data_IF_190886271409
#
_entry.id   IF_190886271409
#
_cell.length_a   1.000
_cell.length_b   1.000
_cell.length_c   1.000
_cell.angle_alpha   90.00
_cell.angle_beta   90.00
_cell.angle_gamma   90.00
#
_symmetry.space_group_name_H-M   'P 1'
#
loop_
_entity.id
_entity.type
_entity.pdbx_description
1 polymer ?
#
# COMPACT_ATOMS: atom_id res chain seq x y z
N UNK A 1 -5.58 66.01 -7.69
CA UNK A 1 -4.72 64.86 -7.82
C UNK A 1 -3.95 64.49 -9.04
N UNK A 2 -2.42 63.82 -9.02
CA UNK A 2 -1.71 63.73 -10.15
C UNK A 2 -1.85 62.38 -10.91
N UNK A 3 -2.02 62.53 -11.60
CA UNK A 3 -2.40 60.82 -12.41
C UNK A 3 -1.00 61.14 -13.52
N UNK A 4 -0.09 59.94 -13.05
CA UNK A 4 0.83 60.34 -13.29
C UNK A 4 1.10 58.49 -14.57
N UNK A 5 1.38 59.16 -15.78
CA UNK A 5 1.28 58.43 -16.79
C UNK A 5 2.19 58.73 -17.84
N UNK A 6 2.84 57.50 -17.59
CA UNK A 6 4.41 57.53 -17.55
C UNK A 6 3.98 56.75 -19.52
N UNK A 7 4.75 57.52 -20.15
CA UNK A 7 4.45 57.40 -21.74
C UNK A 7 6.16 56.53 -22.29
N UNK A 8 5.65 55.38 -22.34
CA UNK A 8 6.41 54.21 -23.07
C UNK A 8 6.51 54.58 -24.56
N UNK A 9 8.23 54.79 -24.85
CA UNK A 9 8.15 55.68 -26.33
C UNK A 9 9.67 54.80 -26.76
N UNK A 10 9.90 53.94 -26.80
CA UNK A 10 11.15 52.97 -27.83
C UNK A 10 10.52 51.18 -28.32
N UNK A 11 10.61 51.22 -29.16
CA UNK A 11 10.46 49.54 -29.58
C UNK A 11 11.83 49.12 -29.53
N UNK A 12 12.33 48.21 -28.76
CA UNK A 12 13.53 47.69 -28.84
C UNK A 12 13.87 46.33 -29.66
N UNK A 13 14.34 46.55 -30.81
CA UNK A 13 14.52 44.79 -31.25
C UNK A 13 15.27 43.64 -30.39
N UNK A 14 14.72 42.31 -30.24
CA UNK A 14 15.63 41.62 -29.10
C UNK A 14 16.61 41.40 -29.32
N UNK A 15 17.22 41.52 -30.80
CA UNK A 15 18.34 41.44 -30.89
C UNK A 15 19.53 42.57 -30.51
N UNK A 16 18.98 43.54 -30.41
CA UNK A 16 20.00 44.18 -29.64
C UNK A 16 20.12 44.52 -27.99
N UNK A 17 19.47 43.39 -27.40
CA UNK A 17 19.65 43.29 -25.85
C UNK A 17 20.49 42.41 -26.22
N UNK A 18 21.45 42.10 -24.99
CA UNK A 18 22.98 40.89 -24.77
C UNK A 18 21.79 40.04 -23.77
N UNK A 19 21.03 39.41 -24.16
CA UNK A 19 20.07 38.68 -23.55
C UNK A 19 20.63 37.16 -23.42
N UNK A 20 21.07 36.58 -22.48
CA UNK A 20 21.58 35.02 -22.45
C UNK A 20 20.37 34.50 -21.89
N UNK A 21 20.07 33.01 -22.41
CA UNK A 21 19.14 32.52 -21.71
C UNK A 21 19.03 31.84 -20.72
N UNK A 22 17.93 31.62 -19.84
CA UNK A 22 18.03 30.76 -18.78
C UNK A 22 18.45 29.06 -18.99
N UNK A 23 19.94 28.69 -18.31
CA UNK A 23 20.12 27.38 -18.45
C UNK A 23 19.29 26.61 -17.60
N UNK A 24 18.38 27.14 -16.72
CA UNK A 24 17.66 26.40 -15.25
C UNK A 24 16.59 25.51 -16.29
N UNK A 25 15.94 24.12 -15.95
CA UNK A 25 15.48 23.34 -16.65
C UNK A 25 14.12 22.53 -14.97
N UNK A 26 12.87 22.80 -15.68
CA UNK A 26 12.26 21.74 -14.61
C UNK A 26 11.97 20.80 -14.81
N UNK A 27 12.73 20.13 -13.80
CA UNK A 27 12.58 18.24 -13.76
C UNK A 27 11.09 17.98 -12.50
N UNK A 28 10.48 17.58 -13.85
CA UNK A 28 9.72 16.87 -13.10
C UNK A 28 9.90 15.84 -11.98
N UNK A 29 9.84 15.18 -10.93
CA UNK A 29 9.76 14.30 -10.27
C UNK A 29 9.06 13.29 -10.65
N UNK A 30 9.18 12.33 -11.11
CA UNK A 30 8.14 11.13 -11.09
C UNK A 30 7.42 10.95 -10.43
N UNK A 31 6.11 11.19 -10.89
CA UNK A 31 4.77 10.93 -10.07
C UNK A 31 4.32 9.18 -9.53
N UNK A 32 4.75 9.06 -8.09
CA UNK A 32 4.75 8.13 -7.33
C UNK A 32 3.10 7.56 -7.30
N UNK A 33 3.16 5.81 -7.87
CA UNK A 33 2.33 5.32 -8.30
C UNK A 33 1.00 5.83 -7.11
N UNK A 34 -0.14 6.16 -7.78
CA UNK A 34 -1.38 6.37 -7.06
C UNK A 34 -1.88 4.86 -5.65
N UNK A 35 -2.20 5.09 -4.59
CA UNK A 35 -2.32 4.16 -3.96
C UNK A 35 -3.91 3.91 -4.60
N UNK A 36 -4.12 2.43 -4.42
CA UNK A 36 -5.58 2.09 -5.05
C UNK A 36 -6.21 1.70 -3.75
N UNK A 37 -6.02 1.46 -2.74
CA UNK A 37 -6.46 1.00 -1.60
C UNK A 37 -6.12 1.23 -0.61
N UNK A 38 -6.67 1.81 0.09
CA UNK A 38 -6.39 2.57 1.61
C UNK A 38 -6.80 1.88 2.86
N UNK A 39 -6.80 1.08 3.96
CA UNK A 39 -6.93 0.62 4.85
C UNK A 39 -6.98 1.42 5.96
N UNK A 40 -7.86 2.40 6.48
CA UNK A 40 -7.78 3.25 8.08
C UNK A 40 -8.39 2.59 9.01
N UNK A 41 -7.78 2.82 9.75
CA UNK A 41 -8.20 1.62 11.65
C UNK A 41 -7.77 3.28 12.12
N UNK A 42 -8.69 4.04 13.31
CA UNK A 42 -8.44 4.99 13.98
C UNK A 42 -10.01 5.09 14.59
N UNK A 43 -10.27 5.09 16.27
CA UNK A 43 -11.17 5.70 16.73
C UNK A 43 -11.63 6.50 16.73
N UNK A 44 -11.04 7.85 16.64
CA UNK A 44 -11.18 8.85 16.66
C UNK A 44 -11.72 9.80 15.37
N UNK A 45 -11.19 9.01 14.04
CA UNK A 45 -11.34 9.92 12.57
C UNK A 45 -12.19 8.78 12.08
N UNK A 46 -12.71 7.55 12.95
CA UNK A 46 -13.24 6.69 11.72
C UNK A 46 -12.88 5.63 11.46
N UNK A 47 -13.29 4.18 11.59
CA UNK A 47 -12.61 3.15 10.59
C UNK A 47 -13.68 3.40 9.07
N UNK A 48 -12.14 2.76 8.39
CA UNK A 48 -12.57 2.95 6.43
C UNK A 48 -11.95 2.20 6.12
N UNK A 49 -12.77 2.03 4.47
CA UNK A 49 -11.68 1.25 3.71
C UNK A 49 -11.92 2.73 2.87
N UNK A 50 -10.74 2.88 2.37
CA UNK A 50 -10.41 3.89 0.95
C UNK A 50 -9.83 3.13 0.04
N UNK A 51 -11.28 3.60 -1.54
CA UNK A 51 -10.44 3.19 -2.82
C UNK A 51 -10.40 4.35 -3.80
N UNK A 52 -9.10 4.23 -4.69
CA UNK A 52 -9.14 5.47 -5.61
C UNK A 52 -10.23 5.25 -6.65
N UNK A 53 -10.13 6.28 -7.02
CA UNK A 53 -11.74 6.86 -8.08
C UNK A 53 -11.12 5.99 -9.48
N UNK A 54 -9.91 5.95 -9.73
CA UNK A 54 -9.67 5.14 -10.83
C UNK A 54 -9.87 3.43 -10.84
N UNK A 55 -10.09 3.12 -9.81
CA UNK A 55 -10.31 1.66 -9.71
C UNK A 55 -12.23 1.41 -9.72
N UNK A 56 -12.76 2.36 -8.98
CA UNK A 56 -14.02 2.45 -9.16
C UNK A 56 -14.80 2.92 -10.53
N UNK A 57 -14.10 4.06 -11.19
CA UNK A 57 -14.64 4.18 -12.54
C UNK A 57 -14.15 2.60 -13.11
N UNK A 58 -13.24 2.30 -13.26
CA UNK A 58 -13.07 0.52 -14.00
C UNK A 58 -13.70 -0.09 -14.05
N UNK A 59 -14.54 -0.47 -12.83
CA UNK A 59 -15.63 -1.33 -12.16
C UNK A 59 -16.61 -0.76 -12.68
N UNK A 60 -16.83 0.29 -13.23
CA UNK A 60 -18.16 0.76 -13.77
C UNK A 60 -18.85 1.80 -12.94
N UNK A 61 -18.43 2.34 -12.57
CA UNK A 61 -18.74 3.47 -11.37
C UNK A 61 -19.62 3.25 -10.51
N UNK A 62 -20.36 2.50 -9.96
CA UNK A 62 -21.18 1.75 -9.38
C UNK A 62 -20.95 3.09 -7.72
N UNK A 63 -22.67 2.86 -7.12
CA UNK A 63 -22.84 3.19 -6.34
C UNK A 63 -22.78 2.64 -4.83
N UNK A 64 -22.62 1.64 -4.82
CA UNK A 64 -22.50 0.10 -4.06
C UNK A 64 -21.60 -0.59 -4.74
N UNK A 65 -20.55 -1.41 -3.85
CA UNK A 65 -19.53 -2.10 -3.87
C UNK A 65 -20.11 -3.69 -3.37
N UNK A 66 -19.77 -4.90 -3.83
CA UNK A 66 -19.82 -5.90 -2.73
C UNK A 66 -18.11 -6.19 -2.78
N UNK A 67 -17.50 -7.26 -1.88
CA UNK A 67 -16.55 -7.02 -1.32
C UNK A 67 -15.91 -8.63 -1.35
N UNK A 68 -15.00 -9.38 -1.73
CA UNK A 68 -14.58 -10.81 -1.35
C UNK A 68 -13.10 -10.67 -0.92
N UNK A 69 -12.83 -11.68 -0.32
CA UNK A 69 -11.31 -11.92 0.04
C UNK A 69 -10.83 -13.58 -0.79
N UNK A 70 -9.70 -13.06 -0.82
CA UNK A 70 -8.56 -14.47 -1.30
C UNK A 70 -7.53 -14.43 -0.92
N UNK A 71 -6.75 -15.23 -1.14
CA UNK A 71 -5.55 -16.04 -0.58
C UNK A 71 -4.36 -14.92 -0.86
N UNK A 72 -4.86 -14.09 -1.77
CA UNK A 72 -3.88 -12.38 -2.23
C UNK A 72 -4.43 -11.36 -1.82
N UNK A 73 -5.83 -11.08 -1.84
CA UNK A 73 -6.19 -9.69 -1.26
C UNK A 73 -7.68 -9.26 -1.55
N UNK A 74 -8.17 -8.37 -1.68
CA UNK A 74 -9.42 -7.85 -1.55
C UNK A 74 -10.04 -7.93 -3.26
N UNK A 75 -10.61 -8.76 -3.58
CA UNK A 75 -11.76 -8.29 -4.77
C UNK A 75 -12.85 -7.77 -4.48
N UNK A 76 -12.98 -6.58 -5.50
CA UNK A 76 -13.89 -5.13 -5.31
C UNK A 76 -14.70 -5.86 -6.70
N UNK A 77 -16.33 -5.43 -6.40
CA UNK A 77 -16.83 -5.24 -7.99
C UNK A 77 -18.24 -4.85 -7.85
N UNK A 78 -19.31 -4.67 -8.93
CA UNK A 78 -20.45 -4.00 -8.75
C UNK A 78 -21.57 -5.58 -7.88
N UNK A 79 -21.26 -6.71 -8.60
CA UNK A 79 -21.58 -7.78 -7.94
C UNK A 79 -21.07 -8.76 -8.01
N UNK A 80 -20.88 -9.82 -7.08
CA UNK A 80 -20.31 -10.98 -6.98
C UNK A 80 -21.33 -12.11 -7.04
N UNK A 81 -22.12 -12.08 -7.12
CA UNK A 81 -23.60 -13.60 -7.11
C UNK A 81 -22.90 -14.22 -6.23
N UNK A 82 -22.86 -13.69 -4.88
CA UNK A 82 -22.16 -14.72 -3.77
C UNK A 82 -23.33 -14.61 -2.58
N UNK A 83 -23.75 -13.32 -2.66
CA UNK A 83 -24.61 -12.81 -1.33
C UNK A 83 -25.22 -11.17 -1.85
N UNK A 84 -25.70 -11.06 -1.13
CA UNK A 84 -26.41 -9.60 -0.90
C UNK A 84 -26.25 -8.43 -0.14
N UNK A 85 -24.88 -9.04 0.04
CA UNK A 85 -24.32 -7.96 1.20
C UNK A 85 -23.06 -6.78 -0.11
N UNK A 86 -23.48 -5.33 0.17
CA UNK A 86 -23.52 -4.64 -0.56
C UNK A 86 -22.65 -3.49 0.57
N UNK A 87 -21.86 -2.59 0.07
CA UNK A 87 -21.32 -1.77 0.53
C UNK A 87 -21.57 0.05 0.00
N UNK A 88 -21.82 0.75 0.90
CA UNK A 88 -22.23 1.82 -0.15
C UNK A 88 -21.09 2.81 0.16
N UNK A 89 -20.89 3.46 -1.26
CA UNK A 89 -19.37 4.13 -1.46
C UNK A 89 -19.97 5.86 -0.66
N UNK A 90 -19.18 6.40 -0.08
CA UNK A 90 -19.40 7.75 0.49
C UNK A 90 -17.78 8.57 -1.02
N UNK A 91 -18.24 10.04 -1.61
CA UNK A 91 -17.17 10.15 -2.29
C UNK A 91 -16.70 10.96 -1.37
N UNK A 92 -15.17 11.05 -1.79
CA UNK A 92 -13.71 11.82 -0.55
C UNK A 92 -12.54 12.29 -1.35
N UNK A 93 -13.06 13.65 -2.13
CA UNK A 93 -12.07 14.54 -3.02
C UNK A 93 -12.39 13.36 -4.15
N UNK A 94 -11.44 12.67 -4.53
CA UNK A 94 -10.39 11.59 -5.63
C UNK A 94 -11.01 10.42 -5.40
N UNK A 95 -11.43 9.86 -4.17
CA UNK A 95 -11.26 8.45 -3.65
C UNK A 95 -13.14 8.19 -3.50
N UNK A 96 -13.46 7.00 -2.82
CA UNK A 96 -14.33 6.71 -2.53
C UNK A 96 -14.19 5.97 -1.01
N UNK A 97 -14.78 6.14 -0.32
CA UNK A 97 -14.93 5.44 0.84
C UNK A 97 -15.64 4.73 1.38
N UNK A 98 -15.35 3.49 2.17
CA UNK A 98 -16.61 2.66 2.91
C UNK A 98 -16.56 2.64 4.40
N UNK A 99 -17.22 3.23 5.03
CA UNK A 99 -17.31 3.33 6.23
C UNK A 99 -18.01 2.07 6.97
N UNK A 100 -17.21 0.75 7.76
CA UNK A 100 -17.60 -0.03 8.70
C UNK A 100 -16.76 -0.26 9.51
N UNK A 101 -16.67 -0.59 10.51
CA UNK A 101 -15.77 -1.21 11.55
C UNK A 101 -15.61 -2.46 11.41
N UNK A 102 -16.61 -3.64 10.93
CA UNK A 102 -16.29 -4.66 10.73
C UNK A 102 -15.53 -5.40 9.27
N UNK A 103 -15.87 -4.36 7.78
CA UNK A 103 -15.00 -4.83 6.99
C UNK A 103 -13.32 -4.36 7.74
N UNK A 104 -13.31 -3.64 8.22
CA UNK A 104 -11.73 -3.18 8.54
C UNK A 104 -11.36 -4.13 9.55
N UNK A 105 -11.98 -4.79 10.33
CA UNK A 105 -11.65 -5.75 11.27
C UNK A 105 -11.27 -7.47 10.34
N UNK A 106 -12.20 -7.34 9.76
CA UNK A 106 -12.28 -8.71 8.76
C UNK A 106 -11.03 -8.44 8.06
N UNK A 107 -10.56 -7.40 7.54
CA UNK A 107 -9.47 -7.23 6.67
C UNK A 107 -7.76 -7.24 7.49
N UNK A 108 -8.13 -6.33 9.15
CA UNK A 108 -7.23 -6.34 9.94
C UNK A 108 -6.66 -8.10 10.20
N UNK A 109 -7.58 -8.64 10.26
CA UNK A 109 -6.72 -10.39 10.75
C UNK A 109 -6.88 -10.84 9.66
N UNK A 110 -7.83 -11.26 8.51
CA UNK A 110 -7.53 -12.29 7.22
C UNK A 110 -5.96 -11.55 6.67
N UNK A 111 -5.33 -10.40 6.68
CA UNK A 111 -4.45 -10.20 5.99
C UNK A 111 -3.19 -9.72 7.33
N UNK A 112 -3.45 -10.03 9.00
CA UNK A 112 -2.60 -9.45 9.50
C UNK A 112 -2.19 -8.04 9.52
N UNK A 113 -2.77 -6.92 9.36
CA UNK A 113 -2.23 -5.83 9.15
C UNK A 113 -1.95 -5.01 10.16
N UNK A 114 -0.70 -4.84 10.38
CA UNK A 114 0.14 -3.73 10.96
C UNK A 114 -0.24 -2.45 11.02
N UNK A 115 -0.51 -1.84 12.20
CA UNK A 115 -0.66 -0.05 11.77
C UNK A 115 0.25 0.76 13.44
N UNK A 116 1.17 -0.05 13.60
CA UNK A 116 1.73 0.57 14.34
C UNK A 116 3.00 1.41 13.81
N UNK A 117 3.19 2.79 14.21
CA UNK A 117 3.74 4.04 13.75
C UNK A 117 2.81 4.92 13.23
N UNK A 118 1.60 4.42 12.55
CA UNK A 118 0.43 4.73 11.35
C UNK A 118 -1.16 4.94 12.14
N UNK A 119 -1.80 5.32 11.18
CA UNK A 119 -3.49 4.96 11.33
C UNK A 119 -3.96 4.09 9.87
N UNK A 120 -3.24 3.95 8.89
CA UNK A 120 -3.79 3.48 7.76
C UNK A 120 -2.25 2.91 6.90
N UNK A 121 -3.11 1.95 6.44
CA UNK A 121 -2.18 0.67 5.52
C UNK A 121 -2.31 1.16 3.91
N UNK A 122 -1.36 1.10 2.84
CA UNK A 122 -1.53 1.56 1.31
C UNK A 122 -1.77 0.63 0.41
N UNK A 123 -2.18 -0.24 -0.26
CA UNK A 123 -1.78 -0.67 -1.25
C UNK A 123 -1.94 -0.04 -2.81
N UNK A 124 -0.77 -0.60 -4.02
CA UNK A 124 -0.76 0.05 -4.85
C UNK A 124 -0.85 -1.01 -6.26
N UNK A 125 -0.90 -2.29 -5.95
CA UNK A 125 -1.16 -3.46 -6.74
C UNK A 125 -2.47 -3.75 -7.12
N UNK A 126 -2.80 -3.64 -8.22
CA UNK A 126 -4.40 -4.25 -8.54
C UNK A 126 -4.57 -5.00 -9.77
N UNK A 127 -5.21 -5.75 -9.86
CA UNK A 127 -5.52 -6.67 -11.27
C UNK A 127 -7.21 -6.87 -11.30
N UNK A 128 -7.33 -6.48 -12.95
CA UNK A 128 -8.71 -6.67 -13.60
C UNK A 128 -9.23 -7.82 -13.76
N UNK A 129 -9.97 -8.47 -13.38
CA UNK A 129 -10.47 -9.85 -13.57
C UNK A 129 -12.08 -10.47 -14.16
N UNK A 130 -12.15 -10.63 -15.07
CA UNK A 130 -14.04 -11.12 -15.21
C UNK A 130 -14.39 -12.11 -14.51
N UNK A 131 -15.38 -12.17 -13.89
CA UNK A 131 -16.10 -12.69 -13.26
C UNK A 131 -17.81 -13.04 -13.41
N UNK A 132 -18.04 -13.91 -13.94
CA UNK A 132 -19.56 -14.23 -14.67
C UNK A 132 -19.86 -13.28 -15.57
N UNK A 133 -18.82 -12.65 -15.85
CA UNK A 133 -19.66 -10.99 -17.20
C UNK A 133 -19.46 -9.84 -16.13
N UNK A 134 -18.80 -9.58 -15.04
CA UNK A 134 -18.88 -8.32 -14.09
C UNK A 134 -17.59 -8.62 -14.15
N UNK A 135 -16.84 -6.97 -14.70
CA UNK A 135 -15.43 -6.67 -14.22
C UNK A 135 -15.20 -6.30 -12.76
N UNK A 136 -14.59 -7.15 -12.06
CA UNK A 136 -14.17 -6.60 -10.85
C UNK A 136 -12.54 -6.42 -10.81
N UNK A 137 -12.25 -5.40 -9.71
CA UNK A 137 -10.80 -5.48 -9.04
C UNK A 137 -10.34 -6.18 -7.96
N UNK A 138 -8.96 -7.32 -8.22
CA UNK A 138 -8.81 -7.61 -6.96
C UNK A 138 -7.35 -6.62 -7.29
N UNK A 139 -7.26 -6.17 -5.77
CA UNK A 139 -6.13 -5.09 -4.91
C UNK A 139 -5.86 -6.20 -3.78
N UNK A 140 -3.84 -6.76 -4.32
CA UNK A 140 -3.56 -7.20 -3.55
C UNK A 140 -2.87 -6.80 -2.14
N UNK A 141 -2.71 -7.32 -1.35
CA UNK A 141 -2.72 -7.08 0.21
C UNK A 141 -1.64 -7.62 0.83
N UNK A 142 -1.29 -9.11 0.24
CA UNK A 142 0.13 -9.69 0.49
C UNK A 142 1.34 -9.03 -0.28
N UNK A 143 2.14 -8.49 0.67
CA UNK A 143 3.55 -8.85 0.02
C UNK A 143 4.06 -9.95 -0.16
N UNK A 144 4.49 -10.34 -1.23
CA UNK A 144 4.75 -11.76 -1.69
C UNK A 144 6.80 -11.54 -1.34
N UNK A 145 7.04 -12.19 -0.10
CA UNK A 145 8.25 -12.37 0.37
C UNK A 145 9.09 -13.37 -0.88
N UNK A 146 10.03 -12.46 -1.56
CA UNK A 146 10.36 -12.99 -2.79
C UNK A 146 11.05 -11.71 -4.24
N UNK A 147 10.25 -10.30 -3.81
CA UNK A 147 10.26 -9.42 -5.11
C UNK A 147 12.16 -9.01 -4.61
N UNK A 148 13.16 -10.12 -4.89
CA UNK A 148 14.17 -9.42 -4.91
C UNK A 148 15.07 -8.46 -5.95
N UNK A 149 14.93 -6.87 -5.69
CA UNK A 149 15.32 -5.99 -6.83
C UNK A 149 16.47 -5.52 -6.59
N UNK A 150 17.28 -6.67 -6.97
CA UNK A 150 18.80 -7.03 -7.63
C UNK A 150 19.84 -6.18 -8.35
N UNK A 151 19.66 -4.69 -7.91
CA UNK A 151 19.91 -4.01 -8.43
C UNK A 151 21.51 -3.76 -8.57
N UNK A 152 22.20 -4.06 -9.72
CA UNK A 152 23.18 -4.42 -9.54
C UNK A 152 23.99 -3.31 -9.40
N UNK A 153 25.67 -3.41 -9.05
CA UNK A 153 26.64 -2.61 -8.57
C UNK A 153 28.36 -3.46 -8.53
N UNK A 154 28.96 -3.50 -9.59
CA UNK A 154 30.16 -4.34 -9.35
C UNK A 154 31.07 -3.66 -8.37
N UNK A 155 31.57 -4.59 -7.24
CA UNK A 155 33.39 -4.30 -7.03
C UNK A 155 33.92 -5.92 -6.87
N UNK A 156 34.83 -5.51 -7.79
CA UNK A 156 35.26 -6.33 -7.26
C UNK A 156 36.30 -6.87 -6.29
N UNK A 157 36.71 -8.21 -6.11
CA UNK A 157 38.20 -8.88 -5.24
C UNK A 157 38.61 -9.83 -5.44
N UNK A 158 39.59 -10.73 -6.21
CA UNK A 158 39.26 -12.11 -5.59
C UNK A 158 40.67 -12.43 -5.22
N UNK A 159 40.68 -13.31 -4.28
CA UNK A 159 41.41 -13.74 -3.79
C UNK A 159 40.77 -15.05 -2.68
N UNK A 160 40.46 -16.43 -2.57
CA UNK A 160 41.33 -17.15 -3.61
C UNK A 160 42.09 -17.56 -2.03
N UNK A 161 41.89 -18.17 -1.01
CA UNK A 161 42.69 -19.26 -0.32
C UNK A 161 41.55 -20.34 0.28
N UNK A 162 42.28 -21.97 -0.34
CA UNK A 162 40.84 -22.90 0.39
C UNK A 162 41.92 -23.82 1.08
N UNK A 163 41.25 -23.86 2.29
CA UNK A 163 42.14 -25.16 3.18
C UNK A 163 40.78 -25.51 4.07
N UNK A 164 40.51 -26.81 4.30
CA UNK A 164 39.81 -27.72 4.81
C UNK A 164 40.30 -28.65 6.11
N UNK A 165 40.08 -28.27 7.17
CA UNK A 165 40.59 -29.03 8.04
C UNK A 165 39.05 -29.66 9.00
N UNK A 166 38.55 -30.63 9.41
CA UNK A 166 37.97 -31.67 9.97
C UNK A 166 38.69 -31.34 11.12
N UNK A 167 37.68 -31.05 12.40
CA UNK A 167 37.46 -32.10 13.64
C UNK A 167 36.13 -31.40 14.47
N UNK A 168 34.94 -31.93 14.66
CA UNK A 168 35.38 -32.75 16.07
C UNK A 168 35.30 -31.87 17.37
N UNK A 169 34.53 -31.61 18.14
CA UNK A 169 33.74 -32.29 19.48
C UNK A 169 32.17 -31.53 19.49
N UNK A 170 31.47 -32.69 20.22
CA UNK A 170 29.73 -32.16 21.03
C UNK A 170 30.11 -31.77 22.26
N UNK A 171 29.80 -31.09 23.10
CA UNK A 171 29.32 -31.14 24.59
C UNK A 171 28.40 -31.80 24.88
N UNK A 172 27.70 -32.48 24.94
CA UNK A 172 26.67 -33.35 25.91
C UNK A 172 26.19 -32.40 26.54
N UNK A 173 24.59 -32.56 26.63
CA UNK A 173 24.31 -31.91 27.89
C UNK A 173 23.01 -32.95 28.27
N UNK A 174 22.86 -33.14 29.38
CA UNK A 174 22.15 -34.71 30.00
C UNK A 174 20.42 -34.25 30.42
N UNK A 175 20.00 -34.70 29.98
CA UNK A 175 18.13 -34.47 30.08
C UNK A 175 18.02 -35.18 31.45
N UNK A 176 18.03 -34.12 32.58
CA UNK A 176 17.56 -33.86 33.65
C UNK A 176 15.82 -34.27 33.89
N UNK A 177 15.13 -35.15 33.82
CA UNK A 177 14.14 -35.78 34.08
C UNK A 177 13.22 -35.01 35.04
N UNK A 178 12.82 -33.66 35.09
CA UNK A 178 12.05 -33.62 36.83
C UNK A 178 10.38 -33.55 36.39
N UNK A 179 9.89 -34.27 37.83
CA UNK A 179 8.99 -35.26 37.43
C UNK A 179 7.31 -34.24 37.51
N UNK A 180 6.42 -34.99 37.07
CA UNK A 180 5.57 -34.76 36.86
C UNK A 180 4.43 -34.17 38.49
N UNK A 181 4.59 -34.05 38.97
CA UNK A 181 3.94 -33.42 40.53
C UNK A 181 2.54 -32.63 40.12
N UNK A 182 1.50 -33.60 40.20
CA UNK A 182 -0.19 -32.73 40.13
C UNK A 182 -0.37 -32.25 41.17
N UNK A 183 -0.45 -30.62 41.08
CA UNK A 183 -1.90 -29.96 41.85
C UNK A 183 -3.09 -29.72 41.43
N UNK A 184 -4.06 -29.90 42.25
CA UNK A 184 -5.12 -30.31 42.57
C UNK A 184 -5.92 -29.35 42.26
N UNK A 185 -7.57 -29.66 42.00
CA UNK A 185 -8.57 -28.65 41.84
C UNK A 185 -8.72 -28.37 43.51
N UNK A 186 -8.79 -27.32 43.86
CA UNK A 186 -9.93 -26.72 44.96
C UNK A 186 -10.64 -25.60 44.80
N UNK A 187 -12.26 -26.43 43.94
CA UNK A 187 -13.19 -25.24 43.88
C UNK A 187 -13.08 -25.30 45.96
N UNK A 188 -13.77 -24.19 46.51
CA UNK A 188 -14.70 -23.81 47.36
C UNK A 188 -15.04 -22.07 47.52
N UNK A 189 -16.45 -21.78 47.73
CA UNK A 189 -17.09 -20.90 48.56
C UNK A 189 -17.08 -19.62 47.98
#
# INVERSE_FOLDING_TARGET
MISNSVSIKEEIEIQQLELRPSASRQVSRGASPSNKLTVVNTERHGKRVVIAQEVIEKIGSPSTVQIAFNGDGIVICKNLGLDDNHFHLRTSRKNFAIYSKELVHEITENYKLDFTGGTSVSYQLVKYLNLKGTLAALVTLKTNEHDEIGNDSQAEKAEHESEATTEHEQPDYELDELELDSFEYNEDH
#
